data_IF_864789421506
#
_entry.id   IF_864789421506
#
_cell.length_a   1.000
_cell.length_b   1.000
_cell.length_c   1.000
_cell.angle_alpha   90.00
_cell.angle_beta   90.00
_cell.angle_gamma   90.00
#
_symmetry.space_group_name_H-M   'P 1'
#
loop_
_entity.id
_entity.type
_entity.pdbx_description
1 polymer ?
#
# COMPACT_ATOMS: atom_id res chain seq x y z
N UNK A 1 27.55 2.12 32.09
CA UNK A 1 26.00 2.72 31.22
C UNK A 1 25.87 2.29 29.92
N UNK A 2 24.36 2.34 30.17
CA UNK A 2 23.25 1.22 29.24
C UNK A 2 22.85 2.66 28.61
N UNK A 3 23.34 3.72 27.69
CA UNK A 3 22.44 4.67 27.22
C UNK A 3 20.87 4.49 27.14
N UNK A 4 20.06 5.12 27.58
CA UNK A 4 18.77 5.07 27.40
C UNK A 4 18.20 5.42 26.36
N UNK A 5 18.04 4.58 25.09
CA UNK A 5 17.31 4.51 23.94
C UNK A 5 15.66 5.40 24.26
N UNK A 6 15.77 6.53 24.43
CA UNK A 6 14.38 7.24 24.16
C UNK A 6 13.59 6.56 22.64
N UNK A 7 12.42 5.82 23.75
CA UNK A 7 11.33 5.53 22.86
C UNK A 7 10.61 6.24 21.66
N UNK A 8 10.75 6.89 20.45
CA UNK A 8 10.37 8.07 19.86
C UNK A 8 9.05 8.65 20.22
N UNK A 9 8.46 9.44 21.10
CA UNK A 9 7.35 9.97 21.04
C UNK A 9 6.40 10.05 19.96
N UNK A 10 5.19 9.72 19.96
CA UNK A 10 3.92 9.26 18.94
C UNK A 10 4.04 10.03 18.16
N UNK A 11 4.00 9.40 16.61
CA UNK A 11 4.25 10.65 15.14
C UNK A 11 3.52 10.53 14.48
N UNK A 12 3.31 11.18 13.19
CA UNK A 12 2.51 10.98 12.30
C UNK A 12 3.10 10.42 11.32
N UNK A 13 2.72 9.32 10.83
CA UNK A 13 3.09 8.54 9.39
C UNK A 13 2.22 8.83 8.38
N UNK A 14 2.61 9.24 7.17
CA UNK A 14 2.24 9.02 5.90
C UNK A 14 2.40 7.81 5.24
N UNK A 15 1.55 6.95 5.35
CA UNK A 15 1.61 5.84 4.39
C UNK A 15 0.37 5.97 3.24
N UNK A 16 1.40 5.91 2.65
CA UNK A 16 0.77 5.30 0.90
C UNK A 16 0.73 3.51 0.56
N UNK A 17 -0.64 3.99 -0.05
CA UNK A 17 -0.99 1.67 0.07
C UNK A 17 -1.50 1.56 -1.44
N UNK A 18 -0.95 1.33 -2.40
CA UNK A 18 -1.35 0.75 -3.68
C UNK A 18 -2.88 0.31 -3.58
N UNK A 19 -3.77 1.17 -4.26
CA UNK A 19 -5.37 0.49 -4.45
C UNK A 19 -4.93 -0.82 -5.18
N UNK A 20 -5.86 -1.34 -5.04
CA UNK A 20 -5.81 -2.92 -6.32
C UNK A 20 -6.61 -2.49 -7.06
N UNK A 21 -6.30 -3.28 -8.84
CA UNK A 21 -6.95 -2.55 -9.66
C UNK A 21 -8.35 -3.00 -10.23
N UNK A 22 -8.32 -3.82 -9.10
CA UNK A 22 -10.02 -4.79 -8.75
C UNK A 22 -10.63 -3.47 -8.31
N UNK A 23 -10.54 -2.67 -7.59
CA UNK A 23 -11.23 -1.98 -6.48
C UNK A 23 -11.30 -0.07 -7.24
N UNK A 24 -10.53 -0.21 -8.39
CA UNK A 24 -10.63 1.42 -8.93
C UNK A 24 -11.67 0.97 -9.88
N UNK A 25 -12.27 2.45 -9.87
CA UNK A 25 -13.82 2.38 -10.81
C UNK A 25 -12.83 2.55 -12.48
N UNK A 26 -13.51 2.83 -13.40
CA UNK A 26 -13.16 2.10 -15.09
C UNK A 26 -12.05 3.38 -14.74
N UNK A 27 -12.41 5.24 -14.39
CA UNK A 27 -11.67 5.87 -14.67
C UNK A 27 -10.16 6.18 -14.25
N UNK A 28 -10.80 5.68 -12.80
CA UNK A 28 -9.08 5.50 -11.99
C UNK A 28 -8.20 4.86 -12.16
N UNK A 29 -8.72 3.36 -13.20
CA UNK A 29 -8.28 2.55 -13.56
C UNK A 29 -7.52 2.76 -14.79
N UNK A 30 -8.20 3.37 -15.81
CA UNK A 30 -7.87 3.82 -17.01
C UNK A 30 -6.57 5.11 -16.89
N UNK A 31 -6.63 5.78 -15.61
CA UNK A 31 -5.43 6.73 -15.18
C UNK A 31 -4.09 6.09 -14.80
N UNK A 32 -4.36 5.03 -13.95
CA UNK A 32 -3.47 3.88 -13.82
C UNK A 32 -2.64 3.52 -14.72
N UNK A 33 -3.54 2.45 -15.88
CA UNK A 33 -2.71 2.21 -17.29
C UNK A 33 -1.86 2.79 -17.80
N UNK A 34 -2.59 4.46 -18.24
CA UNK A 34 -2.19 5.52 -18.39
C UNK A 34 -0.73 6.02 -18.00
N UNK A 35 -1.07 5.74 -16.48
CA UNK A 35 0.54 5.91 -15.87
C UNK A 35 1.38 4.91 -15.86
N UNK A 36 0.90 4.10 -16.44
CA UNK A 36 2.00 2.55 -16.81
C UNK A 36 2.83 2.60 -17.16
N UNK A 37 1.79 3.09 -18.99
CA UNK A 37 2.63 3.32 -20.18
C UNK A 37 1.72 4.27 -21.34
N UNK A 38 1.51 5.05 -20.88
CA UNK A 38 1.04 6.31 -21.62
C UNK A 38 0.04 6.41 -22.42
N UNK A 39 0.56 7.13 -23.48
CA UNK A 39 -0.07 6.86 -24.92
C UNK A 39 -0.47 5.61 -25.81
N UNK A 40 0.43 4.74 -25.02
CA UNK A 40 0.18 2.96 -25.30
C UNK A 40 -0.76 2.19 -24.83
N UNK A 41 -1.06 3.00 -24.15
CA UNK A 41 -2.26 1.75 -23.56
C UNK A 41 -3.39 1.81 -24.27
N UNK A 42 -3.56 -0.05 -24.07
CA UNK A 42 -5.16 0.16 -25.31
C UNK A 42 -6.08 -0.45 -24.14
N UNK A 43 -7.55 -0.61 -24.73
CA UNK A 43 -8.44 -1.37 -24.38
C UNK A 43 -8.20 -2.80 -24.03
N UNK A 44 -7.48 -3.68 -24.59
CA UNK A 44 -6.90 -5.02 -24.09
C UNK A 44 -6.21 -4.82 -22.61
N UNK A 45 -5.56 -3.93 -22.61
CA UNK A 45 -4.58 -3.82 -21.34
C UNK A 45 -5.66 -3.64 -19.95
N UNK A 46 -6.76 -2.35 -20.59
CA UNK A 46 -8.03 -2.42 -19.12
C UNK A 46 -8.70 -3.58 -19.15
N UNK A 47 -8.94 -4.60 -20.12
CA UNK A 47 -9.78 -5.95 -19.94
C UNK A 47 -9.12 -6.76 -19.52
N UNK A 48 -7.75 -6.82 -19.63
CA UNK A 48 -6.92 -7.99 -18.74
C UNK A 48 -6.72 -7.58 -17.23
N UNK A 49 -6.70 -6.06 -17.08
CA UNK A 49 -6.50 -5.18 -15.57
C UNK A 49 -8.07 -5.79 -15.17
N UNK A 50 -9.09 -5.45 -15.63
CA UNK A 50 -10.52 -5.88 -15.13
C UNK A 50 -10.79 -7.33 -15.15
N UNK A 51 -10.26 -8.50 -15.50
CA UNK A 51 -9.89 -9.56 -15.76
C UNK A 51 -11.21 -10.29 -16.54
N UNK A 52 -11.57 -9.16 -17.82
CA UNK A 52 -12.07 -9.73 -18.52
C UNK A 52 -13.70 -9.00 -18.18
N UNK A 53 -14.16 -8.27 -17.30
CA UNK A 53 -15.24 -7.87 -17.19
C UNK A 53 -15.59 -6.69 -16.94
N UNK A 54 -15.90 -5.51 -18.28
CA UNK A 54 -16.28 -4.26 -18.04
C UNK A 54 -17.37 -3.72 -18.04
N UNK A 55 -17.32 -2.47 -17.14
CA UNK A 55 -19.10 -1.87 -17.75
C UNK A 55 -19.02 -0.55 -18.61
N UNK A 56 -17.83 -0.25 -19.18
CA UNK A 56 -18.02 0.39 -20.31
C UNK A 56 -17.03 -0.28 -21.79
N UNK A 57 -17.61 0.23 -22.37
CA UNK A 57 -17.19 0.07 -24.32
C UNK A 57 -15.95 0.35 -24.43
N UNK A 58 -15.16 0.35 -25.72
CA UNK A 58 -14.06 0.80 -26.16
C UNK A 58 -14.08 2.32 -26.47
N UNK A 59 -14.35 2.77 -26.62
CA UNK A 59 -15.77 4.06 -27.06
C UNK A 59 -15.09 5.10 -25.92
N UNK A 60 -15.69 5.30 -24.74
CA UNK A 60 -15.66 5.14 -23.39
C UNK A 60 -14.11 5.36 -22.58
N UNK A 61 -13.67 4.11 -23.04
CA UNK A 61 -12.28 4.07 -22.62
C UNK A 61 -11.54 5.00 -22.88
N UNK A 62 -11.57 5.11 -24.83
CA UNK A 62 -10.82 6.33 -25.05
C UNK A 62 -11.00 7.77 -25.50
N UNK A 63 -12.34 8.05 -24.77
CA UNK A 63 -12.38 9.47 -24.20
C UNK A 63 -12.06 9.76 -22.85
N UNK A 64 -12.09 8.26 -21.82
CA UNK A 64 -11.43 8.53 -20.48
C UNK A 64 -9.84 8.66 -21.17
N UNK A 65 -8.97 7.82 -22.13
CA UNK A 65 -7.67 7.90 -22.03
C UNK A 65 -7.08 9.48 -21.96
N UNK A 66 -7.91 10.36 -23.38
CA UNK A 66 -7.67 11.83 -23.13
C UNK A 66 -8.10 12.57 -22.13
N UNK A 67 -9.03 12.42 -20.99
CA UNK A 67 -9.76 13.15 -20.39
C UNK A 67 -8.92 13.14 -19.03
N UNK A 68 -8.31 11.77 -18.91
CA UNK A 68 -7.57 11.33 -17.55
C UNK A 68 -6.31 11.95 -17.53
N UNK A 69 -5.69 12.49 -16.20
CA UNK A 69 -4.42 12.62 -15.93
C UNK A 69 -3.20 11.38 -15.18
N UNK A 70 -2.22 10.88 -15.74
CA UNK A 70 -1.69 9.80 -14.85
C UNK A 70 -1.85 9.77 -13.85
N UNK A 71 -2.37 8.06 -13.09
CA UNK A 71 -2.60 8.58 -11.53
C UNK A 71 -2.03 7.08 -11.31
N UNK A 72 -1.20 6.77 -10.40
CA UNK A 72 -1.19 5.25 -10.09
C UNK A 72 -1.81 4.59 -9.42
N UNK A 73 -2.58 5.39 -8.91
CA UNK A 73 -4.07 5.07 -7.50
C UNK A 73 -3.94 4.93 -6.36
N UNK A 74 -3.23 5.44 -5.82
CA UNK A 74 -2.24 5.24 -4.40
C UNK A 74 -3.61 5.94 -2.90
N UNK A 75 -3.85 5.13 -2.15
CA UNK A 75 -4.59 5.84 -1.41
C UNK A 75 -3.12 5.90 0.10
N UNK A 76 -3.88 7.25 0.26
CA UNK A 76 -2.60 8.06 1.48
C UNK A 76 -3.65 8.19 2.35
N UNK A 77 -2.92 7.92 4.10
CA UNK A 77 -3.28 7.56 5.03
C UNK A 77 -2.67 7.93 5.59
N UNK A 78 -2.40 9.15 6.64
CA UNK A 78 -2.04 9.52 8.39
C UNK A 78 -2.18 8.71 9.30
N UNK A 79 -1.33 7.94 9.74
CA UNK A 79 -1.58 7.13 11.21
C UNK A 79 -0.93 7.84 12.29
N UNK A 80 -1.31 7.70 13.87
CA UNK A 80 -0.82 8.09 14.77
C UNK A 80 0.15 6.71 14.57
N UNK A 81 2.08 6.36 14.69
CA UNK A 81 2.48 5.77 14.67
C UNK A 81 3.26 5.88 16.24
N UNK A 82 2.63 4.59 16.85
CA UNK A 82 3.37 4.57 17.97
C UNK A 82 3.76 3.04 17.90
N UNK A 83 5.31 2.75 18.07
CA UNK A 83 5.90 2.13 18.19
C UNK A 83 6.05 0.78 19.63
N UNK A 84 5.63 -0.14 19.29
CA UNK A 84 5.38 -1.33 19.72
C UNK A 84 6.63 -2.62 19.56
N UNK A 85 7.14 -2.64 18.55
CA UNK A 85 7.88 -3.66 18.62
C UNK A 85 9.23 -3.19 17.87
N UNK A 86 11.07 -3.84 18.41
CA UNK A 86 11.83 -3.46 17.48
C UNK A 86 12.42 -4.31 16.98
N UNK A 87 12.70 -4.50 15.11
CA UNK A 87 13.76 -5.51 14.97
C UNK A 87 14.98 -5.83 16.01
N UNK A 88 16.07 -6.32 14.92
CA UNK A 88 17.22 -6.92 15.34
C UNK A 88 18.17 -5.90 14.85
N UNK A 89 17.84 -5.38 13.74
CA UNK A 89 18.32 -3.67 13.08
C UNK A 89 18.27 -2.55 13.78
N UNK A 90 17.11 -2.80 14.92
CA UNK A 90 16.83 -1.54 15.51
C UNK A 90 15.75 -0.68 14.99
N UNK A 91 14.96 -1.26 14.16
CA UNK A 91 14.03 -0.63 13.18
C UNK A 91 12.64 -0.33 14.00
N UNK A 92 12.10 0.51 14.30
CA UNK A 92 10.72 0.14 14.82
C UNK A 92 9.18 -0.12 14.50
N UNK A 93 8.56 -0.93 14.88
CA UNK A 93 7.16 -1.43 14.34
C UNK A 93 6.37 -1.21 15.27
N UNK A 94 4.91 -0.55 14.09
CA UNK A 94 3.58 -0.97 14.97
C UNK A 94 3.37 -1.99 14.45
N UNK A 95 2.37 -3.02 15.82
CA UNK A 95 1.83 -3.97 15.07
C UNK A 95 -0.11 -2.89 14.69
N UNK A 96 -0.53 -3.41 13.51
CA UNK A 96 -1.76 -3.20 13.15
C UNK A 96 -3.03 -3.61 13.54
N UNK A 97 -2.46 -4.99 13.04
CA UNK A 97 -3.46 -6.25 13.31
C UNK A 97 -2.57 -7.83 13.95
N UNK A 98 -3.29 -8.15 14.79
CA UNK A 98 -3.07 -9.77 14.40
C UNK A 98 -3.87 -10.79 14.68
N UNK A 99 -3.86 -11.87 13.50
CA UNK A 99 -4.42 -12.87 13.93
C UNK A 99 -4.09 -14.09 14.57
N UNK A 100 -4.72 -15.17 14.28
CA UNK A 100 -4.35 -16.37 14.70
C UNK A 100 -2.95 -17.12 14.15
N UNK A 101 -2.72 -16.66 12.63
CA UNK A 101 -1.63 -17.05 12.01
C UNK A 101 -0.92 -15.59 11.27
N UNK A 102 -1.46 -14.73 11.11
CA UNK A 102 -0.41 -13.25 10.93
C UNK A 102 -0.38 -12.20 11.52
N UNK A 103 0.62 -11.43 11.83
CA UNK A 103 0.45 -9.98 12.60
C UNK A 103 1.04 -9.42 11.21
N UNK A 104 0.41 -7.97 10.78
CA UNK A 104 0.24 -6.78 10.03
C UNK A 104 1.43 -6.00 11.20
N UNK A 105 1.86 -5.21 10.50
CA UNK A 105 3.11 -4.52 10.99
C UNK A 105 3.36 -2.97 9.90
N UNK A 106 3.08 -2.01 10.76
CA UNK A 106 3.90 -0.67 10.02
C UNK A 106 5.34 -0.55 10.44
N UNK A 107 6.29 -0.63 9.67
CA UNK A 107 7.48 -0.12 10.10
C UNK A 107 7.64 1.46 10.34
N UNK A 108 8.67 1.99 10.75
CA UNK A 108 9.24 3.30 11.26
C UNK A 108 8.75 4.42 9.94
N UNK A 109 9.01 4.10 8.99
CA UNK A 109 9.23 4.88 7.52
C UNK A 109 7.77 4.33 6.79
N UNK A 110 6.91 4.26 7.23
CA UNK A 110 5.49 3.81 6.49
C UNK A 110 5.14 2.57 5.83
N UNK A 111 6.50 1.40 5.40
CA UNK A 111 6.23 0.33 5.36
C UNK A 111 5.05 -0.62 5.63
N UNK A 112 4.24 -0.98 5.20
CA UNK A 112 3.40 -1.99 5.70
C UNK A 112 4.00 -3.63 5.25
N UNK A 113 3.84 -4.45 6.65
CA UNK A 113 4.36 -5.98 5.74
C UNK A 113 3.85 -6.80 6.94
N UNK A 114 3.74 -7.97 6.29
CA UNK A 114 3.21 -8.83 7.73
C UNK A 114 3.87 -9.75 8.16
N UNK A 115 4.08 -10.95 8.91
CA UNK A 115 4.75 -12.12 9.30
C UNK A 115 4.09 -13.00 9.68
N UNK A 116 4.20 -14.30 9.37
CA UNK A 116 3.67 -15.33 10.61
C UNK A 116 3.76 -15.09 11.42
N UNK A 117 2.91 -15.37 12.90
CA UNK A 117 2.72 -15.81 13.96
C UNK A 117 3.94 -16.43 14.68
N UNK A 118 4.00 -17.20 14.58
CA UNK A 118 5.48 -18.54 14.54
C UNK A 118 6.75 -17.67 14.47
N UNK A 119 7.02 -17.15 13.49
CA UNK A 119 7.75 -16.14 13.34
C UNK A 119 8.39 -14.78 14.03
N UNK A 120 7.56 -14.26 14.39
CA UNK A 120 7.63 -13.11 15.23
C UNK A 120 8.43 -12.49 16.19
N UNK A 121 8.04 -14.00 17.05
CA UNK A 121 9.31 -13.63 18.13
C UNK A 121 10.59 -13.92 17.57
N UNK A 122 10.63 -14.47 16.55
CA UNK A 122 12.87 -14.54 16.56
C UNK A 122 12.72 -12.87 15.31
N UNK A 123 11.94 -12.52 15.10
CA UNK A 123 12.77 -11.20 13.96
C UNK A 123 12.05 -10.21 15.12
N UNK A 124 11.34 -9.97 15.94
CA UNK A 124 10.93 -8.90 17.07
C UNK A 124 11.03 -9.05 18.27
N UNK A 125 11.40 -7.35 18.98
CA UNK A 125 11.54 -7.93 20.44
C UNK A 125 10.11 -6.86 20.63
N UNK A 126 9.54 -6.53 22.00
CA UNK A 126 8.94 -5.59 22.40
C UNK A 126 9.63 -4.88 23.29
N UNK A 127 9.62 -3.07 23.04
CA UNK A 127 9.89 -2.06 23.39
C UNK A 127 9.85 -1.68 24.72
#
# INVERSE_FOLDING_TARGET
>A
MAGQRLIPEDRHLLIRTRIPSRDLDDRALVARLKNTKGSKTTYEDFLVARQGKSSIDRETFFLYMEEVLPDPGVMEEWILFSPTHRDRAGLLYMMIEGTEKTHRLIREDGVKGSCSKDEFPDFFSTI
#
